data_IF_343265473795
#
_entry.id   IF_343265473795
#
_cell.length_a   1.000
_cell.length_b   1.000
_cell.length_c   1.000
_cell.angle_alpha   90.00
_cell.angle_beta   90.00
_cell.angle_gamma   90.00
#
_symmetry.space_group_name_H-M   'P 1'
#
loop_
_entity.id
_entity.type
_entity.pdbx_description
1 polymer ?
#
# COMPACT_ATOMS: atom_id res chain seq x y z
N UNK A 1 5.81 7.19 4.48
CA UNK A 1 5.44 8.16 4.16
C UNK A 1 4.61 8.77 5.93
N UNK A 2 4.45 8.16 6.51
CA UNK A 2 3.70 8.50 8.25
C UNK A 2 4.50 9.16 8.75
N UNK A 3 6.17 8.69 8.79
CA UNK A 3 6.92 9.52 9.81
C UNK A 3 7.62 10.47 9.28
N UNK A 4 7.48 11.26 7.45
CA UNK A 4 8.08 12.09 6.94
C UNK A 4 6.49 13.14 7.26
N UNK A 5 5.44 12.45 6.92
CA UNK A 5 4.31 13.87 7.38
C UNK A 5 4.50 14.58 8.52
N UNK A 6 4.71 13.62 9.66
CA UNK A 6 4.58 13.65 11.16
C UNK A 6 5.76 14.77 11.76
N UNK A 7 6.85 14.75 11.05
CA UNK A 7 7.74 15.28 10.72
C UNK A 7 7.61 16.64 10.33
N UNK A 8 7.34 16.98 9.35
CA UNK A 8 6.55 18.22 8.54
C UNK A 8 5.67 18.32 9.07
N UNK A 9 4.73 17.62 9.97
CA UNK A 9 3.56 18.51 10.06
C UNK A 9 3.94 19.29 11.66
N UNK A 10 4.43 18.52 12.46
CA UNK A 10 5.20 19.65 13.60
C UNK A 10 5.70 20.76 13.23
N UNK A 11 6.71 20.63 12.44
CA UNK A 11 6.87 21.66 12.05
C UNK A 11 6.32 22.93 11.48
N UNK A 12 5.52 22.53 10.80
CA UNK A 12 4.59 23.69 9.99
C UNK A 12 3.40 23.79 10.99
N UNK A 13 2.85 23.47 12.19
CA UNK A 13 1.74 23.71 12.75
C UNK A 13 2.30 24.64 13.79
N UNK A 14 4.17 24.18 14.63
CA UNK A 14 4.76 25.26 15.20
C UNK A 14 5.01 26.78 14.60
N UNK A 15 4.95 26.60 13.03
CA UNK A 15 5.16 28.27 12.28
C UNK A 15 3.79 28.66 12.35
N UNK A 16 2.19 28.04 11.87
CA UNK A 16 1.17 28.82 11.42
C UNK A 16 0.23 29.16 13.22
N UNK A 17 0.53 28.00 13.80
CA UNK A 17 -0.32 28.20 15.55
C UNK A 17 -0.20 29.72 15.98
N UNK A 18 0.72 30.40 16.15
CA UNK A 18 1.10 31.62 16.47
C UNK A 18 0.17 32.96 15.94
N UNK A 19 -0.24 32.95 14.34
CA UNK A 19 -1.10 33.56 13.48
C UNK A 19 -1.37 32.81 12.42
N UNK A 20 -2.89 32.60 12.66
CA UNK A 20 -2.95 31.19 11.51
C UNK A 20 -4.09 32.03 10.96
N UNK A 21 -4.12 31.72 9.68
CA UNK A 21 -4.93 31.93 8.12
C UNK A 21 -5.55 32.23 7.78
N UNK A 22 -7.35 32.00 7.51
CA UNK A 22 -8.48 30.66 7.79
C UNK A 22 -8.78 31.09 6.35
N UNK A 23 -9.19 30.61 5.29
CA UNK A 23 -9.57 30.25 3.69
C UNK A 23 -10.94 29.45 3.76
N UNK A 24 -12.04 29.71 3.31
CA UNK A 24 -12.82 28.35 2.48
C UNK A 24 -11.86 27.64 1.85
N UNK A 25 -12.05 26.06 1.55
CA UNK A 25 -11.69 25.40 0.95
C UNK A 25 -12.30 25.72 -0.63
N UNK A 26 -11.80 25.75 -1.34
CA UNK A 26 -12.31 25.27 -2.89
C UNK A 26 -13.15 24.38 -3.58
N UNK A 27 -14.44 24.91 -4.03
CA UNK A 27 -15.39 23.80 -4.62
C UNK A 27 -14.17 22.16 -5.64
N UNK A 28 -13.60 23.29 -6.11
CA UNK A 28 -12.96 22.45 -7.72
C UNK A 28 -11.58 21.97 -6.84
N UNK A 29 -11.85 20.27 -7.01
CA UNK A 29 -10.68 19.17 -6.79
C UNK A 29 -11.10 18.49 -5.62
N UNK A 30 -11.90 19.01 -4.72
CA UNK A 30 -12.72 18.07 -3.97
C UNK A 30 -12.35 16.96 -3.49
N UNK A 31 -11.86 15.57 -3.02
CA UNK A 31 -12.19 14.47 -3.31
C UNK A 31 -11.87 13.55 -1.56
N UNK A 32 -12.69 12.68 -1.64
CA UNK A 32 -13.31 12.20 -0.37
C UNK A 32 -12.22 10.76 -0.24
N UNK A 33 -11.44 10.72 0.66
CA UNK A 33 -10.85 10.13 0.48
C UNK A 33 -11.12 8.38 1.78
N UNK A 34 -11.82 7.33 1.00
CA UNK A 34 -12.47 6.41 1.21
C UNK A 34 -11.59 5.80 2.57
N UNK A 35 -12.43 4.97 3.45
CA UNK A 35 -11.80 4.26 4.56
C UNK A 35 -11.66 3.04 4.11
N UNK A 36 -10.55 2.43 4.37
CA UNK A 36 -9.88 1.22 3.78
C UNK A 36 -10.47 0.10 4.40
N UNK A 37 -11.22 -0.85 3.81
CA UNK A 37 -12.06 -1.98 3.92
C UNK A 37 -11.39 -3.26 3.46
N UNK A 38 -12.17 -4.13 3.89
CA UNK A 38 -10.95 -5.86 3.42
C UNK A 38 -11.28 -6.33 2.14
N UNK A 39 -12.30 -5.26 1.02
CA UNK A 39 -12.16 -5.69 -0.16
C UNK A 39 -11.04 -4.70 -0.59
N UNK A 40 -10.62 -3.88 -0.05
CA UNK A 40 -9.40 -3.02 -0.75
C UNK A 40 -7.94 -3.88 -0.93
N UNK A 41 -8.25 -4.95 0.01
CA UNK A 41 -6.55 -5.76 0.22
C UNK A 41 -6.68 -6.45 -0.68
N UNK A 42 -7.30 -6.46 -1.72
CA UNK A 42 -7.86 -7.82 -2.39
C UNK A 42 -7.09 -7.60 -3.79
N UNK A 43 -5.90 -7.55 -4.52
CA UNK A 43 -5.03 -7.27 -5.99
C UNK A 43 -6.13 -7.89 -6.89
N UNK A 44 -6.49 -7.21 -7.77
CA UNK A 44 -6.58 -7.51 -8.83
C UNK A 44 -5.71 -7.43 -10.06
N UNK A 45 -4.86 -8.05 -10.76
CA UNK A 45 -3.68 -8.25 -11.73
C UNK A 45 -3.96 -8.08 -13.01
N UNK A 46 -4.88 -7.71 -13.42
CA UNK A 46 -5.45 -6.86 -14.73
C UNK A 46 -5.07 -5.95 -14.54
N UNK A 47 -4.46 -5.25 -13.65
CA UNK A 47 -4.14 -3.89 -13.91
C UNK A 47 -3.01 -4.16 -12.79
N UNK A 48 -1.49 -4.11 -13.42
CA UNK A 48 -0.41 -4.13 -12.49
C UNK A 48 0.40 -3.31 -12.10
N UNK A 49 -0.03 -1.84 -12.35
CA UNK A 49 0.19 -0.47 -11.61
C UNK A 49 -0.69 0.14 -10.77
N UNK A 50 -2.07 -0.15 -10.64
CA UNK A 50 -3.14 -0.24 -9.26
C UNK A 50 -2.50 -1.23 -8.83
N UNK A 51 -2.37 -2.48 -8.78
CA UNK A 51 -1.83 -3.89 -8.07
C UNK A 51 -0.36 -3.17 -7.10
N UNK A 52 0.62 -2.78 -7.85
CA UNK A 52 1.65 -1.99 -7.23
C UNK A 52 1.41 -1.01 -6.93
N UNK A 53 0.51 -0.09 -6.81
CA UNK A 53 0.67 0.96 -5.87
C UNK A 53 -0.17 0.25 -4.67
N UNK A 54 -1.28 -0.73 -4.52
CA UNK A 54 -2.11 -0.95 -3.20
C UNK A 54 -0.93 -2.02 -2.06
N UNK A 55 -0.15 -2.36 -2.84
CA UNK A 55 1.14 -3.23 -1.99
C UNK A 55 1.59 -1.98 -1.04
N UNK A 56 1.78 -0.92 -1.84
CA UNK A 56 2.95 -0.17 -1.52
C UNK A 56 1.90 0.70 -0.40
N UNK A 57 0.87 1.29 -0.66
CA UNK A 57 -0.30 1.94 0.31
C UNK A 57 -0.39 0.84 1.40
N UNK A 58 -0.48 -0.37 1.48
CA UNK A 58 -1.15 -0.94 2.35
C UNK A 58 -0.12 -1.70 3.27
N UNK A 59 1.06 -1.37 3.09
CA UNK A 59 2.20 -2.00 3.23
C UNK A 59 3.16 -1.10 4.49
N UNK A 60 3.54 -1.19 5.71
CA UNK A 60 3.39 -2.83 6.38
C UNK A 60 2.46 -3.11 6.78
N UNK A 61 1.46 -2.28 7.19
CA UNK A 61 0.73 -2.61 8.16
C UNK A 61 -0.55 -3.97 8.09
N UNK A 62 -0.73 -3.51 6.66
CA UNK A 62 -2.21 -4.72 6.93
C UNK A 62 -2.21 -5.89 5.70
N UNK A 63 -0.91 -5.08 4.83
CA UNK A 63 -1.01 -5.81 3.22
C UNK A 63 -2.22 -5.93 2.35
N UNK A 64 -1.65 -6.39 1.02
CA UNK A 64 -2.22 -6.77 -0.05
C UNK A 64 -2.45 -8.09 -0.26
N UNK A 65 -3.60 -8.82 -0.66
CA UNK A 65 -3.11 -10.18 -0.68
C UNK A 65 -3.83 -11.00 -2.30
N UNK A 66 -3.68 -11.94 -2.86
CA UNK A 66 -3.92 -12.25 -4.23
C UNK A 66 -3.89 -13.93 -4.02
N UNK A 67 -4.43 -15.09 -5.22
CA UNK A 67 -4.31 -16.19 -5.08
C UNK A 67 -3.11 -16.68 -6.02
N UNK A 68 -2.64 -16.99 -5.82
CA UNK A 68 -1.28 -18.37 -6.21
C UNK A 68 -1.40 -19.76 -5.96
N UNK A 69 -1.29 -20.53 -7.13
CA UNK A 69 -1.73 -21.86 -6.70
C UNK A 69 -2.69 -21.92 -5.73
N UNK A 70 -3.94 -21.39 -6.22
CA UNK A 70 -5.56 -21.71 -5.39
C UNK A 70 -4.98 -21.52 -3.74
N UNK A 71 -3.89 -20.80 -3.28
CA UNK A 71 -3.70 -20.55 -1.84
C UNK A 71 -3.77 -18.80 -1.56
N UNK A 72 -4.52 -18.22 -0.73
CA UNK A 72 -4.03 -17.04 -0.57
C UNK A 72 -2.67 -16.61 -0.14
N UNK A 73 -2.07 -15.33 -0.60
CA UNK A 73 -0.51 -15.18 -0.31
C UNK A 73 -0.96 -13.30 -0.44
N UNK A 74 -0.46 -13.09 1.16
CA UNK A 74 -0.49 -11.48 1.10
C UNK A 74 1.16 -11.25 0.17
N UNK A 75 1.42 -10.16 -0.36
CA UNK A 75 2.30 -9.68 -0.59
C UNK A 75 2.44 -8.16 -0.39
N UNK A 76 3.70 -8.38 0.32
CA UNK A 76 4.20 -7.09 1.46
C UNK A 76 4.89 -5.92 0.25
N UNK A 77 5.62 -6.75 -0.31
CA UNK A 77 6.43 -5.66 -1.52
C UNK A 77 6.56 -6.56 -2.88
N UNK A 78 6.25 -5.54 -3.58
CA UNK A 78 6.43 -6.30 -5.20
C UNK A 78 7.25 -4.76 -6.30
N UNK A 79 7.67 -4.74 -7.10
CA UNK A 79 8.12 -4.10 -8.01
C UNK A 79 7.32 -4.41 -9.12
N UNK A 80 7.27 -3.04 -10.57
CA UNK A 80 6.66 -3.22 -11.42
C UNK A 80 7.52 -3.00 -12.40
N UNK A 81 8.21 -4.11 -13.40
CA UNK A 81 8.49 -4.71 -14.47
C UNK A 81 8.25 -4.43 -15.66
N UNK A 82 8.37 -3.89 -17.08
CA UNK A 82 8.06 -3.34 -18.21
C UNK A 82 6.50 -4.35 -18.21
N UNK A 83 5.62 -3.32 -17.71
CA UNK A 83 4.28 -3.39 -17.08
C UNK A 83 3.71 -4.79 -16.72
N UNK A 84 4.93 -5.57 -15.78
CA UNK A 84 4.36 -6.38 -14.75
C UNK A 84 4.62 -6.58 -13.41
N UNK A 85 3.77 -6.78 -12.82
CA UNK A 85 3.52 -6.68 -11.16
C UNK A 85 4.28 -8.31 -10.54
N UNK A 86 5.64 -8.14 -10.25
CA UNK A 86 6.53 -8.95 -10.02
C UNK A 86 6.64 -9.00 -8.11
N UNK A 87 6.18 -9.84 -7.43
CA UNK A 87 6.15 -9.92 -6.35
C UNK A 87 7.82 -10.07 -5.99
N UNK A 88 7.75 -9.75 -4.35
CA UNK A 88 8.95 -9.76 -3.61
C UNK A 88 9.49 -10.29 -2.49
N UNK A 89 8.54 -10.09 -1.54
CA UNK A 89 8.52 -10.40 -0.90
C UNK A 89 6.66 -11.12 -0.32
N UNK A 90 6.57 -12.13 0.09
CA UNK A 90 5.32 -12.51 0.17
C UNK A 90 4.88 -13.54 1.29
N UNK A 91 4.08 -13.41 2.03
CA UNK A 91 3.48 -14.29 3.40
C UNK A 91 2.25 -14.93 2.88
N UNK A 92 2.28 -16.33 2.72
CA UNK A 92 1.30 -17.53 2.78
C UNK A 92 0.98 -17.87 3.74
N UNK A 93 -0.71 -17.89 3.72
CA UNK A 93 -1.48 -17.83 4.99
C UNK A 93 -0.97 -19.35 6.15
N UNK A 94 -0.72 -18.88 7.07
CA UNK A 94 -0.04 -19.53 8.35
C UNK A 94 1.69 -19.67 8.37
N UNK A 95 2.40 -18.95 7.68
CA UNK A 95 3.73 -18.93 7.43
C UNK A 95 4.18 -17.50 7.58
N UNK A 96 5.42 -17.12 7.61
CA UNK A 96 6.39 -16.05 8.12
C UNK A 96 6.17 -15.64 6.80
N UNK A 97 6.75 -14.51 6.45
CA UNK A 97 7.18 -13.34 5.59
C UNK A 97 8.42 -14.04 4.98
N UNK A 98 8.32 -14.34 3.59
CA UNK A 98 9.78 -15.05 2.74
C UNK A 98 9.71 -14.49 1.48
N UNK A 99 10.80 -14.65 1.08
CA UNK A 99 11.24 -14.41 -0.72
C UNK A 99 9.88 -14.89 -1.63
N UNK A 100 9.91 -14.21 -2.62
CA UNK A 100 8.85 -15.18 -3.73
C UNK A 100 9.75 -16.17 -4.23
N UNK A 101 10.71 -16.18 -4.48
CA UNK A 101 11.55 -17.51 -4.94
C UNK A 101 11.79 -18.42 -4.17
N UNK A 102 11.57 -18.35 -2.75
CA UNK A 102 11.39 -19.63 -1.91
C UNK A 102 9.81 -19.98 -1.49
N UNK A 103 8.99 -18.96 -2.03
CA UNK A 103 7.87 -19.47 -1.81
C UNK A 103 7.71 -20.20 -3.20
N UNK A 104 7.80 -20.06 -4.49
CA UNK A 104 7.72 -21.26 -5.94
C UNK A 104 8.65 -22.01 -5.70
N UNK A 105 10.07 -22.64 -4.44
CA UNK A 105 10.52 -23.56 -4.94
C UNK A 105 9.85 -24.34 -3.97
N UNK A 106 8.96 -23.79 -2.62
CA UNK A 106 8.23 -24.61 -1.97
C UNK A 106 6.60 -25.39 -2.38
N UNK A 107 6.22 -24.52 -3.20
CA UNK A 107 4.96 -25.44 -4.21
C UNK A 107 5.13 -25.61 -5.23
N UNK A 108 6.27 -26.26 -5.95
CA UNK A 108 6.63 -26.82 -7.09
C UNK A 108 6.78 -28.78 -6.56
#
# INVERSE_FOLDING_TARGET
MFARSAEIAARLLGAVLPEPRFAPQPEQGVIYAEKIGPADRELSLDDPEDAWRRVRALSPHIGAWTTIGGKRVTIWRARLEHDRFVPELVQPEGRNRMSYDEFLRGNR
#
